data_IF_017405254932
#
_entry.id   IF_017405254932
#
_cell.length_a   1.000
_cell.length_b   1.000
_cell.length_c   1.000
_cell.angle_alpha   90.00
_cell.angle_beta   90.00
_cell.angle_gamma   90.00
#
_symmetry.space_group_name_H-M   'P 1'
#
loop_
_entity.id
_entity.type
_entity.pdbx_description
1 polymer ?
#
# COMPACT_ATOMS: atom_id res chain seq x y z
N UNK A 1 15.09 3.64 -21.82
CA UNK A 1 16.09 2.84 -22.81
C UNK A 1 17.19 3.62 -22.89
N UNK A 2 18.10 3.32 -22.28
CA UNK A 2 19.68 3.72 -23.17
C UNK A 2 20.51 2.75 -23.25
N UNK A 3 21.97 2.94 -24.64
CA UNK A 3 22.88 2.24 -24.50
C UNK A 3 23.65 1.96 -23.45
N UNK A 4 24.05 0.62 -23.14
CA UNK A 4 25.20 0.73 -21.32
C UNK A 4 25.79 -0.47 -22.24
N UNK A 5 26.90 -0.69 -21.05
CA UNK A 5 27.95 -1.92 -21.38
C UNK A 5 27.21 -2.85 -20.61
N UNK A 6 25.88 -2.91 -19.77
CA UNK A 6 25.18 -3.97 -19.61
C UNK A 6 23.98 -3.69 -20.60
N UNK A 7 23.74 -5.19 -20.83
CA UNK A 7 22.72 -5.52 -21.88
C UNK A 7 21.37 -5.57 -21.76
N UNK A 8 21.28 -5.67 -20.15
CA UNK A 8 19.43 -5.45 -19.66
C UNK A 8 19.10 -3.68 -19.29
N UNK A 9 19.75 -2.84 -19.91
CA UNK A 9 19.75 -1.38 -19.98
C UNK A 9 18.28 -1.11 -21.34
N UNK A 10 18.71 -2.07 -22.08
CA UNK A 10 18.17 -1.74 -23.46
C UNK A 10 16.55 -2.23 -23.63
N UNK A 11 16.57 -3.19 -22.30
CA UNK A 11 15.29 -4.05 -21.94
C UNK A 11 14.18 -3.29 -20.86
N UNK A 12 14.78 -2.09 -20.84
CA UNK A 12 14.01 -0.63 -19.85
C UNK A 12 13.36 0.00 -20.65
N UNK A 13 11.95 -0.32 -21.19
CA UNK A 13 10.88 0.17 -21.47
C UNK A 13 10.33 1.22 -21.00
N UNK A 14 10.23 1.21 -19.41
CA UNK A 14 9.66 2.12 -18.58
C UNK A 14 10.32 3.20 -17.82
N UNK A 15 9.35 4.19 -17.67
CA UNK A 15 10.19 6.10 -16.90
C UNK A 15 10.25 5.90 -15.16
N UNK A 16 9.93 5.11 -14.88
CA UNK A 16 9.48 5.08 -13.45
C UNK A 16 10.84 4.79 -12.81
N UNK A 17 11.12 5.28 -11.36
CA UNK A 17 12.52 4.64 -10.67
C UNK A 17 12.07 2.92 -10.53
N UNK A 18 11.50 2.97 -10.38
CA UNK A 18 10.93 1.08 -9.90
C UNK A 18 9.48 0.88 -10.02
N UNK A 19 9.26 -0.01 -9.51
CA UNK A 19 7.41 -0.45 -9.96
C UNK A 19 7.20 -0.19 -8.40
N UNK A 20 5.97 0.37 -9.08
CA UNK A 20 5.19 1.10 -8.13
C UNK A 20 3.88 -0.32 -7.45
N UNK A 21 4.38 -0.78 -6.95
CA UNK A 21 3.95 -2.02 -6.21
C UNK A 21 3.15 -1.64 -5.12
N UNK A 22 3.13 -0.67 -4.58
CA UNK A 22 2.11 -0.45 -3.60
C UNK A 22 0.92 0.52 -3.74
N UNK A 23 1.32 1.36 -5.38
CA UNK A 23 0.11 1.95 -5.48
C UNK A 23 -1.06 0.77 -6.10
N UNK A 24 -1.22 -0.03 -6.42
CA UNK A 24 -1.81 -1.69 -6.89
C UNK A 24 -2.69 -1.86 -6.04
N UNK A 25 -2.36 -1.95 -4.37
CA UNK A 25 -3.13 -2.47 -3.34
C UNK A 25 -4.15 -1.29 -2.88
N UNK A 26 -5.51 -1.63 -2.45
CA UNK A 26 -6.12 -0.65 -1.88
C UNK A 26 -5.64 -0.59 -0.52
N UNK A 27 -5.93 0.68 0.63
CA UNK A 27 -5.82 0.72 1.59
C UNK A 27 -6.83 -0.56 2.81
N UNK A 28 -5.71 -2.01 3.14
CA UNK A 28 -6.54 -3.02 4.00
C UNK A 28 -5.62 -2.33 5.69
N UNK A 29 -6.12 -1.83 6.45
CA UNK A 29 -5.47 -1.92 7.87
C UNK A 29 -6.09 -2.61 8.44
N UNK A 30 -5.18 -3.69 9.07
CA UNK A 30 -5.80 -4.91 9.86
C UNK A 30 -6.42 -4.41 11.07
N UNK A 31 -7.56 -5.24 11.57
CA UNK A 31 -8.53 -4.17 12.14
C UNK A 31 -8.10 -4.28 13.65
N UNK A 32 -7.37 -5.23 14.14
CA UNK A 32 -6.72 -5.02 15.49
C UNK A 32 -5.05 -4.10 15.62
N UNK A 33 -4.77 -4.52 15.00
CA UNK A 33 -3.24 -3.51 14.71
C UNK A 33 -3.29 -2.14 14.08
N UNK A 34 -3.68 -2.34 12.60
CA UNK A 34 -3.82 -0.92 12.07
C UNK A 34 -2.82 -1.17 10.75
N UNK A 35 -2.03 -2.37 10.84
CA UNK A 35 -0.94 -2.05 10.31
C UNK A 35 -1.33 -2.62 8.60
N UNK A 36 -0.44 -2.32 7.68
CA UNK A 36 -1.31 -2.51 6.84
C UNK A 36 -0.82 -4.13 6.16
N UNK A 37 -1.75 -4.64 5.34
CA UNK A 37 -2.00 -6.17 5.26
C UNK A 37 -1.29 -6.45 3.63
N UNK A 38 -0.38 -6.33 3.68
CA UNK A 38 0.41 -6.51 2.21
C UNK A 38 0.82 -7.90 1.57
N UNK A 39 -0.26 -8.78 2.42
CA UNK A 39 0.03 -10.04 1.41
C UNK A 39 -1.65 -10.42 0.63
N UNK A 40 -1.15 -9.76 -0.24
CA UNK A 40 -2.55 -9.84 -1.49
C UNK A 40 -2.47 -10.79 -2.51
N UNK A 41 -3.21 -10.91 -3.13
CA UNK A 41 -3.58 -12.11 -4.12
C UNK A 41 -3.88 -11.47 -6.03
N UNK A 42 -2.93 -11.98 -6.65
CA UNK A 42 -2.97 -11.22 -7.71
C UNK A 42 -2.82 -12.14 -9.01
N UNK A 43 -3.44 -11.55 -10.03
CA UNK A 43 -3.50 -12.65 -11.31
C UNK A 43 -2.67 -11.28 -12.26
N UNK A 44 -1.88 -12.18 -13.08
CA UNK A 44 -0.52 -11.71 -13.49
C UNK A 44 -1.02 -12.06 -15.24
N UNK A 45 -1.06 -11.39 -16.75
CA UNK A 45 -1.28 -11.62 -18.13
C UNK A 45 -0.16 -11.23 -18.54
N UNK A 46 0.44 -11.47 -19.64
CA UNK A 46 1.71 -10.63 -20.66
C UNK A 46 0.91 -9.64 -21.30
N UNK A 47 1.53 -8.66 -21.29
CA UNK A 47 0.78 -7.57 -22.39
C UNK A 47 0.54 -7.76 -23.44
N UNK A 48 -0.57 -7.30 -23.83
CA UNK A 48 -1.32 -7.21 -25.22
C UNK A 48 -0.96 -6.30 -26.47
N UNK A 49 -0.97 -6.83 -27.63
CA UNK A 49 -0.92 -5.62 -28.76
C UNK A 49 -1.75 -4.54 -28.61
N UNK A 50 -0.64 -3.24 -28.07
CA UNK A 50 -1.74 -2.23 -28.22
C UNK A 50 -1.73 -1.19 -26.84
N UNK A 51 -1.29 -1.99 -25.96
CA UNK A 51 -1.24 -1.74 -24.19
C UNK A 51 0.54 -1.06 -24.66
N UNK A 52 0.04 0.40 -23.94
CA UNK A 52 1.11 1.34 -23.71
C UNK A 52 1.06 1.83 -22.28
N UNK A 53 2.62 2.11 -22.07
CA UNK A 53 2.82 2.58 -20.35
C UNK A 53 1.91 3.75 -20.03
N UNK A 54 1.61 3.27 -18.63
CA UNK A 54 0.89 4.20 -18.12
C UNK A 54 -0.82 4.26 -18.54
N UNK A 55 -1.03 3.02 -19.09
CA UNK A 55 -2.24 2.38 -19.61
C UNK A 55 -3.46 2.01 -17.69
N UNK A 56 -2.21 1.42 -17.08
CA UNK A 56 -2.62 1.28 -15.84
C UNK A 56 -2.41 2.42 -14.49
N UNK A 57 -3.86 2.92 -14.41
CA UNK A 57 -4.19 3.67 -13.34
C UNK A 57 -4.70 3.10 -11.87
N UNK A 58 -4.55 4.18 -10.99
CA UNK A 58 -5.01 3.15 -9.57
C UNK A 58 -6.60 4.42 -9.50
N UNK A 59 -7.28 4.19 -9.04
CA UNK A 59 -8.53 4.62 -8.78
C UNK A 59 -8.12 4.70 -7.26
N UNK A 60 -8.24 5.75 -6.37
CA UNK A 60 -8.42 6.14 -5.52
C UNK A 60 -9.85 6.53 -4.52
N UNK A 61 -10.52 6.58 -4.99
CA UNK A 61 -12.14 6.63 -4.64
C UNK A 61 -12.39 5.00 -4.19
N UNK A 62 -11.75 4.13 -5.45
CA UNK A 62 -11.79 2.69 -4.85
C UNK A 62 -11.26 2.12 -3.70
N UNK A 63 -9.81 2.69 -4.19
CA UNK A 63 -9.11 2.34 -2.70
C UNK A 63 -9.43 3.06 -1.00
N UNK A 64 -10.14 4.08 -1.37
CA UNK A 64 -11.02 4.97 0.17
C UNK A 64 -12.37 3.90 0.17
N UNK A 65 -13.01 3.40 -0.91
CA UNK A 65 -14.13 2.08 -0.37
C UNK A 65 -13.43 1.53 0.63
N UNK A 66 -12.56 0.41 0.08
CA UNK A 66 -11.78 -0.59 0.93
C UNK A 66 -11.49 -0.24 2.05
N UNK A 67 -10.95 1.01 2.25
CA UNK A 67 -10.65 1.14 3.68
C UNK A 67 -11.34 1.40 4.75
N UNK A 68 -12.71 2.33 4.24
CA UNK A 68 -13.64 2.31 4.79
C UNK A 68 -14.83 1.06 5.08
N UNK A 69 -14.67 0.17 4.34
CA UNK A 69 -14.93 -1.45 4.72
C UNK A 69 -13.98 -2.00 5.84
N UNK A 70 -13.05 -1.97 5.33
CA UNK A 70 -12.02 -2.50 6.51
C UNK A 70 -11.91 -1.75 7.92
N UNK A 71 -11.96 -0.32 8.32
CA UNK A 71 -12.14 0.30 9.22
C UNK A 71 -13.39 0.01 10.12
N UNK A 72 -14.49 -0.50 9.18
CA UNK A 72 -15.69 -1.37 9.95
C UNK A 72 -15.37 -2.37 10.72
N UNK A 73 -14.70 -3.07 10.52
CA UNK A 73 -14.11 -4.40 11.25
C UNK A 73 -13.18 -4.00 12.63
N UNK A 74 -13.19 -2.82 12.71
CA UNK A 74 -12.22 -2.43 14.11
C UNK A 74 -13.03 -2.33 15.43
N UNK A 75 -12.13 -2.67 16.19
CA UNK A 75 -13.18 -2.91 17.60
C UNK A 75 -12.98 -1.48 18.06
N UNK A 76 -14.15 -0.91 18.99
CA UNK A 76 -13.28 0.31 19.45
C UNK A 76 -12.20 0.08 20.72
N UNK A 77 -11.92 1.07 21.43
CA UNK A 77 -10.82 1.13 22.54
C UNK A 77 -11.24 0.48 23.57
N UNK A 78 -10.35 0.11 24.30
CA UNK A 78 -11.07 -0.73 25.45
C UNK A 78 -9.69 0.21 26.43
N UNK A 79 -10.26 0.80 27.22
CA UNK A 79 -9.71 2.11 28.22
C UNK A 79 -9.33 3.60 27.43
N UNK A 80 -8.32 4.38 28.36
CA UNK A 80 -7.98 5.77 27.70
C UNK A 80 -6.93 5.62 26.70
N UNK A 81 -6.65 4.80 25.99
CA UNK A 81 -5.72 4.62 24.72
C UNK A 81 -6.01 3.92 23.78
N UNK A 82 -6.18 4.71 22.72
CA UNK A 82 -6.39 4.21 21.29
C UNK A 82 -5.90 2.97 20.92
N UNK A 83 -4.79 3.04 21.27
CA UNK A 83 -3.66 1.20 21.07
C UNK A 83 -2.85 1.16 22.13
N UNK A 84 -2.66 -0.37 22.49
CA UNK A 84 -1.34 -0.30 23.69
C UNK A 84 -0.08 0.09 23.12
N UNK A 85 0.86 0.21 24.05
CA UNK A 85 1.75 1.55 24.43
C UNK A 85 2.99 0.66 24.00
N UNK A 86 2.86 -1.13 24.06
CA UNK A 86 4.29 -2.22 23.85
C UNK A 86 4.15 -2.22 22.35
N UNK A 87 3.49 -1.96 21.58
CA UNK A 87 3.37 -2.60 20.11
C UNK A 87 4.17 -1.57 19.53
N UNK A 88 5.38 -2.39 18.78
CA UNK A 88 6.21 -1.82 17.89
C UNK A 88 5.82 -0.96 16.80
N UNK A 89 6.53 0.26 16.29
CA UNK A 89 6.16 0.88 15.17
C UNK A 89 7.19 1.87 14.66
N UNK A 90 7.28 1.48 13.31
CA UNK A 90 8.14 2.87 12.80
C UNK A 90 7.90 3.97 12.90
N UNK A 91 8.74 5.13 13.51
CA UNK A 91 8.49 5.98 13.96
C UNK A 91 7.13 6.28 14.82
N UNK A 92 7.32 5.69 15.95
CA UNK A 92 6.36 5.64 17.30
C UNK A 92 6.37 6.75 17.95
N UNK A 93 4.70 7.31 17.73
CA UNK A 93 3.92 8.63 18.21
C UNK A 93 4.80 9.16 19.86
N UNK A 94 4.83 10.31 20.18
CA UNK A 94 4.72 10.43 21.88
C UNK A 94 3.55 9.59 22.35
N UNK A 95 4.19 9.03 23.92
CA UNK A 95 2.95 8.73 24.19
C UNK A 95 1.26 9.67 24.65
N UNK A 96 1.62 10.59 24.47
CA UNK A 96 -0.09 11.21 24.75
C UNK A 96 -0.62 11.08 23.04
N UNK A 97 0.07 11.14 22.41
CA UNK A 97 -0.84 10.97 20.84
C UNK A 97 -1.59 9.36 20.71
N UNK A 98 -1.61 8.54 22.06
CA UNK A 98 -2.28 7.31 22.28
C UNK A 98 -3.31 7.53 23.06
N UNK A 99 -3.68 8.31 23.73
CA UNK A 99 -4.59 9.44 24.23
C UNK A 99 -5.97 9.17 23.63
N UNK A 100 -6.69 8.95 23.94
CA UNK A 100 -8.82 9.00 23.49
C UNK A 100 -8.34 10.60 23.99
N UNK A 101 -8.48 11.50 22.82
CA UNK A 101 -8.95 12.99 23.53
C UNK A 101 -10.22 13.16 24.29
#
# INVERSE_FOLDING_TARGET
PFKSTDPDTERIWWHEAGVNQNLTFPVQPDPASGMHCWHQKVTVEPAREGDRYADVFVDTAKSRAVYEEWKKLTKPAKGPLRRPLWMNRPLRPVDEAYRLG
#
